data_IF_790302846240
#
_entry.id   IF_790302846240
#
_cell.length_a   1.000
_cell.length_b   1.000
_cell.length_c   1.000
_cell.angle_alpha   90.00
_cell.angle_beta   90.00
_cell.angle_gamma   90.00
#
_symmetry.space_group_name_H-M   'P 1'
#
loop_
_entity.id
_entity.type
_entity.pdbx_description
1 polymer ?
#
# COMPACT_ATOMS: atom_id res chain seq x y z
N UNK A 1 49.75 -26.45 -3.52
CA UNK A 1 48.13 -26.98 -3.89
C UNK A 1 47.75 -25.75 -3.91
N UNK A 2 47.15 -25.04 -4.91
CA UNK A 2 46.69 -23.41 -5.28
C UNK A 2 45.05 -23.92 -5.37
N UNK A 3 44.46 -23.24 -4.80
CA UNK A 3 42.88 -23.32 -4.85
C UNK A 3 42.66 -21.85 -6.13
N UNK A 4 42.68 -22.37 -7.45
CA UNK A 4 42.21 -21.67 -8.36
C UNK A 4 40.70 -20.62 -8.03
N UNK A 5 41.23 -19.58 -7.11
CA UNK A 5 38.96 -19.14 -6.55
C UNK A 5 38.95 -18.09 -8.30
N UNK A 6 37.51 -19.04 -8.88
CA UNK A 6 36.84 -17.99 -9.96
C UNK A 6 36.43 -16.63 -9.79
N UNK A 7 37.08 -15.74 -9.66
CA UNK A 7 36.69 -14.61 -9.27
C UNK A 7 35.17 -13.57 -10.08
N UNK A 8 35.26 -14.04 -11.22
CA UNK A 8 34.31 -14.13 -12.24
C UNK A 8 32.78 -14.25 -11.74
N UNK A 9 33.04 -15.66 -11.08
CA UNK A 9 31.68 -16.46 -10.23
C UNK A 9 31.50 -15.66 -8.96
N UNK A 10 32.70 -15.16 -8.23
CA UNK A 10 32.32 -14.56 -7.05
C UNK A 10 31.92 -12.90 -7.09
N UNK A 11 32.30 -12.47 -8.02
CA UNK A 11 31.27 -11.32 -8.73
C UNK A 11 29.91 -11.25 -8.82
N UNK A 12 29.35 -11.95 -9.59
CA UNK A 12 28.33 -12.45 -10.24
C UNK A 12 27.57 -12.86 -9.21
N UNK A 13 27.66 -13.95 -8.22
CA UNK A 13 27.17 -14.20 -6.82
C UNK A 13 26.81 -13.02 -5.98
N UNK A 14 27.90 -12.02 -6.37
CA UNK A 14 27.81 -10.85 -5.21
C UNK A 14 26.75 -9.54 -6.08
N UNK A 15 27.15 -9.64 -6.65
CA UNK A 15 26.18 -8.45 -7.92
C UNK A 15 24.58 -9.35 -7.71
N UNK A 16 24.05 -10.64 -7.83
CA UNK A 16 22.87 -11.68 -7.73
C UNK A 16 22.48 -10.73 -6.10
N UNK A 17 23.13 -10.89 -4.54
CA UNK A 17 23.30 -10.98 -3.22
C UNK A 17 22.50 -9.41 -3.76
N UNK A 18 23.15 -8.59 -4.18
CA UNK A 18 22.32 -6.77 -4.09
C UNK A 18 21.42 -6.83 -4.89
N UNK A 19 21.56 -7.49 -5.65
CA UNK A 19 19.78 -7.21 -6.88
C UNK A 19 18.55 -7.77 -5.75
N UNK A 20 19.20 -8.70 -5.26
CA UNK A 20 17.98 -9.76 -4.23
C UNK A 20 17.81 -8.83 -2.78
N UNK A 21 18.26 -8.19 -2.10
CA UNK A 21 18.69 -7.19 -1.36
C UNK A 21 17.88 -5.75 -1.59
N UNK A 22 18.18 -5.19 -2.47
CA UNK A 22 17.51 -3.91 -3.17
C UNK A 22 15.81 -4.45 -3.61
N UNK A 23 15.70 -5.64 -4.13
CA UNK A 23 14.27 -6.19 -4.30
C UNK A 23 13.67 -6.66 -3.04
N UNK A 24 14.18 -6.69 -2.07
CA UNK A 24 13.34 -7.12 -0.50
C UNK A 24 13.60 -6.05 -0.10
N UNK A 25 14.51 -4.73 0.07
CA UNK A 25 13.81 -3.45 0.11
C UNK A 25 12.74 -2.96 -0.21
N UNK A 26 12.72 -3.21 -1.43
CA UNK A 26 11.59 -2.53 -2.61
C UNK A 26 10.48 -3.19 -2.49
N UNK A 27 10.22 -4.11 -2.21
CA UNK A 27 9.23 -5.42 -1.21
C UNK A 27 8.59 -4.79 -0.08
N UNK A 28 9.48 -4.52 0.39
CA UNK A 28 9.04 -3.58 1.97
C UNK A 28 8.71 -2.66 2.22
N UNK A 29 9.57 -1.53 1.07
CA UNK A 29 9.05 0.07 0.53
C UNK A 29 8.11 -0.32 -0.38
N UNK A 30 7.83 -0.74 -0.93
CA UNK A 30 6.55 -0.75 -2.27
C UNK A 30 5.84 -2.10 -2.53
N UNK A 31 6.14 -3.08 -1.21
CA UNK A 31 5.47 -4.18 -1.04
C UNK A 31 3.59 -4.35 -1.55
N UNK A 32 3.29 -3.04 -2.19
CA UNK A 32 2.19 -3.42 -2.90
C UNK A 32 2.38 -2.63 -4.46
N UNK A 33 2.74 -3.43 -5.34
CA UNK A 33 2.37 -3.05 -6.61
C UNK A 33 2.04 -2.02 -7.20
N UNK A 34 2.38 -0.90 -8.04
CA UNK A 34 1.38 -0.13 -8.50
C UNK A 34 -0.50 -0.72 -8.93
N UNK A 35 -0.17 -2.01 -9.51
CA UNK A 35 -1.67 -2.92 -9.92
C UNK A 35 -2.50 -2.85 -8.29
N UNK A 36 -1.51 -3.55 -7.43
CA UNK A 36 -2.18 -3.71 -5.82
C UNK A 36 -2.61 -2.18 -5.37
N UNK A 37 -1.80 -1.11 -5.39
CA UNK A 37 -2.18 0.39 -5.11
C UNK A 37 -3.34 1.00 -5.90
N UNK A 38 -3.44 0.60 -6.80
CA UNK A 38 -4.76 1.20 -8.07
C UNK A 38 -6.46 0.30 -7.30
N UNK A 39 -5.98 -1.32 -7.24
CA UNK A 39 -7.35 -2.14 -7.20
C UNK A 39 -7.48 -1.97 -5.34
N UNK A 40 -6.99 -1.45 -4.75
CA UNK A 40 -6.95 -1.19 -3.15
C UNK A 40 -7.82 0.47 -2.96
N UNK A 41 -7.07 1.63 -4.36
CA UNK A 41 -7.62 3.08 -4.36
C UNK A 41 -9.12 2.43 -4.75
N UNK A 42 -9.39 1.62 -5.85
CA UNK A 42 -10.47 1.36 -6.16
C UNK A 42 -11.56 0.70 -5.39
N UNK A 43 -11.12 0.16 -4.39
CA UNK A 43 -12.24 -0.71 -3.04
C UNK A 43 -12.53 0.30 -2.24
N UNK A 44 -11.34 1.08 -1.84
CA UNK A 44 -12.12 2.26 -0.80
C UNK A 44 -12.90 3.05 -1.43
N UNK A 45 -12.81 3.73 -2.96
CA UNK A 45 -13.49 4.66 -3.46
C UNK A 45 -14.91 4.41 -3.48
N UNK A 46 -15.25 2.91 -4.06
CA UNK A 46 -16.75 2.69 -3.71
C UNK A 46 -17.21 2.13 -2.47
N UNK A 47 -16.21 2.12 -1.55
CA UNK A 47 -16.78 1.55 0.04
C UNK A 47 -17.26 3.33 0.40
N UNK A 48 -16.39 3.79 0.06
CA UNK A 48 -16.62 5.52 0.41
C UNK A 48 -18.04 5.98 -0.24
N UNK A 49 -18.12 5.86 -1.10
CA UNK A 49 -18.95 6.42 -2.28
C UNK A 49 -20.31 5.18 -1.12
N UNK A 50 -20.39 3.94 -1.38
CA UNK A 50 -21.34 3.27 -0.36
C UNK A 50 -21.63 3.66 1.32
N UNK A 51 -20.83 4.21 1.84
CA UNK A 51 -20.74 4.74 2.83
C UNK A 51 -21.46 5.69 3.07
N UNK A 52 -21.39 7.11 2.19
CA UNK A 52 -21.79 8.12 1.61
C UNK A 52 -23.22 7.81 1.14
N UNK A 53 -23.66 7.14 0.63
CA UNK A 53 -24.93 6.70 -0.37
C UNK A 53 -25.75 6.10 0.71
N UNK A 54 -25.41 5.69 2.39
CA UNK A 54 -26.23 5.13 3.16
C UNK A 54 -25.55 6.13 4.59
N UNK A 55 -24.97 7.11 4.43
CA UNK A 55 -25.53 8.26 5.30
C UNK A 55 -26.54 9.09 4.87
N UNK A 56 -27.64 8.71 5.77
CA UNK A 56 -28.58 9.40 5.56
C UNK A 56 -27.96 10.64 6.29
N UNK A 57 -27.70 11.59 5.16
CA UNK A 57 -28.24 13.36 6.33
C UNK A 57 -28.99 13.03 6.76
N UNK A 58 -28.94 12.69 8.35
CA UNK A 58 -29.43 13.22 9.55
C UNK A 58 -30.30 14.98 8.95
N UNK A 59 -31.14 15.06 8.62
CA UNK A 59 -31.50 16.40 8.37
C UNK A 59 -31.29 17.16 9.91
N UNK A 60 -30.28 18.26 9.54
CA UNK A 60 -30.17 18.75 11.12
C UNK A 60 -31.02 19.53 10.93
N UNK A 61 -31.93 19.26 11.90
CA UNK A 61 -33.26 19.67 12.07
C UNK A 61 -33.49 21.13 12.06
N UNK A 62 -33.85 22.15 11.44
CA UNK A 62 -33.50 23.34 11.50
C UNK A 62 -35.36 23.91 12.02
N UNK A 63 -34.74 24.10 13.46
CA UNK A 63 -36.19 24.59 13.98
C UNK A 63 -36.77 23.85 15.25
N UNK A 64 -36.26 23.61 16.43
CA UNK A 64 -36.82 23.69 17.88
C UNK A 64 -37.23 25.34 18.36
N UNK A 65 -38.05 25.50 18.29
CA UNK A 65 -38.33 27.05 18.80
C UNK A 65 -39.03 26.09 20.35
N UNK A 66 -38.68 27.25 21.56
CA UNK A 66 -39.45 27.33 22.43
C UNK A 66 -40.30 25.86 23.06
N UNK A 67 -39.91 25.44 24.45
CA UNK A 67 -40.22 25.33 25.60
C UNK A 67 -39.75 24.68 26.44
N UNK A 68 -39.72 25.45 27.88
CA UNK A 68 -39.76 24.75 29.36
C UNK A 68 -37.91 24.17 28.98
N UNK A 69 -37.43 24.62 29.98
CA UNK A 69 -37.46 25.11 31.64
C UNK A 69 -37.02 26.27 32.30
#
# INVERSE_FOLDING_TARGET
>A
MGDLVNLRRARKDRDRRRREDEAAENRVKFGRSKAEKQTAKAQDALETRRLDGHRLDTPADPETPDASS
#
